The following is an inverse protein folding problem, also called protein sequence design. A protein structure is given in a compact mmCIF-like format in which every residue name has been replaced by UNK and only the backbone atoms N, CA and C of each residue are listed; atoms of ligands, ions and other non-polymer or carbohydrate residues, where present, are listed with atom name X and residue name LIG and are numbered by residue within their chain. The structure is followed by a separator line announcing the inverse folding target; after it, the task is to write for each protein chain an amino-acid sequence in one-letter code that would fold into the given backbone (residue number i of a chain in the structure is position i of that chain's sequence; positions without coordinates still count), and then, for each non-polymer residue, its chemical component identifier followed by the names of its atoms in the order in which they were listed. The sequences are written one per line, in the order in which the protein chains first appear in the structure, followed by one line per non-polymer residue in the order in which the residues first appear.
data_IF_669135517182
#
_entry.id   IF_669135517182
#
_cell.length_a   1.000
_cell.length_b   1.000
_cell.length_c   1.000
_cell.angle_alpha   90.00
_cell.angle_beta   90.00
_cell.angle_gamma   90.00
#
_symmetry.space_group_name_H-M   'P 1'
#
loop_
_entity.id
_entity.type
_entity.pdbx_description
1 polymer ?
#
# COMPACT_ATOMS: atom_id res chain seq x y z
N UNK A 1 -19.31 10.04 5.68
CA UNK A 1 -20.04 8.58 5.46
C UNK A 1 -19.27 7.46 6.59
N UNK A 2 -19.23 7.14 7.50
CA UNK A 2 -18.83 6.46 8.75
C UNK A 2 -18.44 4.90 7.63
N UNK A 3 -17.39 4.50 7.63
CA UNK A 3 -16.93 2.98 7.32
C UNK A 3 -17.48 2.33 8.05
N UNK A 4 -19.06 1.43 7.85
CA UNK A 4 -19.30 0.45 8.64
C UNK A 4 -18.30 -1.14 8.86
N UNK A 5 -17.64 -1.30 10.30
CA UNK A 5 -17.10 -2.22 10.34
C UNK A 5 -17.73 -3.64 10.45
N UNK A 6 -18.01 -4.10 9.90
CA UNK A 6 -18.77 -5.36 10.53
C UNK A 6 -17.91 -6.73 10.58
N UNK A 7 -18.07 -7.85 11.51
CA UNK A 7 -17.30 -8.57 11.60
C UNK A 7 -17.37 -9.94 10.89
N UNK A 8 -16.98 -11.02 10.87
CA UNK A 8 -17.04 -12.06 10.13
C UNK A 8 -18.14 -12.55 10.01
N UNK A 9 -18.94 -12.77 10.84
CA UNK A 9 -20.30 -13.41 11.28
C UNK A 9 -21.50 -12.79 10.51
N UNK A 10 -21.43 -11.08 10.73
CA UNK A 10 -22.61 -10.00 10.00
C UNK A 10 -22.34 -9.99 8.94
N UNK A 11 -20.60 -9.84 8.51
CA UNK A 11 -20.20 -10.60 6.92
C UNK A 11 -21.40 -11.76 5.81
N UNK A 12 -21.16 -12.62 6.96
CA UNK A 12 -21.72 -14.05 6.53
C UNK A 12 -23.44 -13.91 6.46
N UNK A 13 -23.32 -13.45 7.35
CA UNK A 13 -25.42 -13.06 7.34
C UNK A 13 -25.79 -12.44 6.13
N UNK A 14 -24.96 -11.16 5.93
CA UNK A 14 -25.34 -10.52 4.80
C UNK A 14 -25.12 -10.28 3.62
N UNK A 15 -24.17 -11.63 3.25
CA UNK A 15 -24.13 -12.17 2.43
C UNK A 15 -25.33 -13.15 2.01
N UNK A 16 -25.76 -14.07 3.07
CA UNK A 16 -26.59 -14.86 2.99
C UNK A 16 -28.20 -14.03 2.38
N UNK A 17 -28.37 -12.96 3.32
CA UNK A 17 -30.05 -11.95 2.90
C UNK A 17 -29.56 -11.65 1.39
N UNK A 18 -28.74 -11.22 0.92
CA UNK A 18 -28.20 -10.67 -0.64
C UNK A 18 -28.54 -11.85 -1.54
N UNK A 19 -28.26 -12.77 -0.97
CA UNK A 19 -28.38 -14.03 -2.02
C UNK A 19 -29.74 -14.78 -1.87
N UNK A 20 -30.27 -14.49 -0.88
CA UNK A 20 -31.89 -14.92 -0.61
C UNK A 20 -32.47 -13.80 -1.50
N UNK A 21 -32.54 -12.67 -1.28
CA UNK A 21 -33.38 -11.66 -1.99
C UNK A 21 -33.24 -11.80 -3.47
N UNK A 22 -31.47 -11.82 -4.73
CA UNK A 22 -30.93 -12.34 -5.29
C UNK A 22 -31.73 -13.06 -6.10
N UNK A 23 -32.09 -14.65 -5.64
CA UNK A 23 -33.18 -15.81 -5.60
C UNK A 23 -34.63 -15.18 -5.93
N UNK A 24 -34.73 -14.92 -5.19
CA UNK A 24 -36.35 -14.51 -4.82
C UNK A 24 -36.90 -13.54 -6.13
N UNK A 25 -35.40 -12.47 -6.90
CA UNK A 25 -35.79 -11.50 -7.66
C UNK A 25 -36.35 -12.08 -9.16
N UNK A 26 -35.18 -13.67 -8.99
CA UNK A 26 -35.16 -14.39 -10.67
C UNK A 26 -36.28 -15.41 -10.66
N UNK A 27 -37.45 -15.54 -9.35
CA UNK A 27 -38.25 -16.09 -9.50
C UNK A 27 -39.65 -15.33 -9.77
N UNK A 28 -39.48 -14.17 -9.55
CA UNK A 28 -40.67 -13.40 -10.10
C UNK A 28 -40.53 -13.13 -11.68
N UNK A 29 -40.83 -14.29 -12.25
CA UNK A 29 -40.84 -13.66 -13.94
C UNK A 29 -41.59 -13.63 -14.45
N UNK A 30 -42.51 -12.82 -14.31
CA UNK A 30 -43.75 -12.51 -15.02
C UNK A 30 -44.34 -10.84 -15.13
N UNK A 31 -43.71 -10.15 -14.78
CA UNK A 31 -44.00 -8.78 -15.19
C UNK A 31 -43.51 -8.39 -15.99
N UNK A 32 -44.79 -7.99 -17.34
CA UNK A 32 -44.92 -7.59 -18.66
C UNK A 32 -44.15 -5.87 -18.71
N UNK A 33 -44.23 -5.56 -17.44
CA UNK A 33 -43.72 -3.99 -17.51
C UNK A 33 -42.19 -3.75 -17.81
N UNK A 34 -41.56 -3.10 -18.77
CA UNK A 34 -40.59 -2.77 -18.98
C UNK A 34 -39.51 -1.77 -18.08
N UNK A 35 -40.31 -1.00 -17.12
CA UNK A 35 -40.15 0.17 -16.59
C UNK A 35 -38.82 -0.82 -15.04
N UNK A 36 -40.50 -1.18 -14.94
CA UNK A 36 -40.29 -2.47 -13.68
C UNK A 36 -38.66 -3.32 -13.54
N UNK A 37 -38.82 -3.49 -15.10
CA UNK A 37 -37.88 -4.74 -15.69
C UNK A 37 -36.31 -3.81 -15.38
N UNK A 38 -36.33 -3.04 -15.92
CA UNK A 38 -34.99 -2.37 -15.75
C UNK A 38 -34.59 -1.49 -14.37
N UNK A 39 -35.31 -1.61 -13.64
CA UNK A 39 -35.30 -1.22 -12.29
C UNK A 39 -34.64 -2.07 -11.30
N UNK A 40 -35.67 -3.40 -11.78
CA UNK A 40 -35.11 -4.88 -11.06
C UNK A 40 -33.51 -5.01 -11.49
N UNK A 41 -33.05 -5.03 -13.43
CA UNK A 41 -32.03 -5.37 -13.31
C UNK A 41 -31.24 -4.93 -12.83
N UNK A 42 -31.09 -3.42 -12.56
CA UNK A 42 -30.22 -2.18 -11.68
C UNK A 42 -29.55 -2.81 -10.57
N UNK A 43 -31.12 -3.01 -9.43
CA UNK A 43 -31.25 -3.50 -8.42
C UNK A 43 -30.02 -5.17 -8.53
N UNK A 44 -30.70 -5.90 -9.03
CA UNK A 44 -29.53 -7.06 -9.37
C UNK A 44 -28.42 -6.89 -9.02
N UNK A 45 -27.52 -6.27 -10.28
CA UNK A 45 -26.92 -5.97 -10.53
C UNK A 45 -26.03 -4.82 -9.51
N UNK A 46 -26.44 -4.43 -8.70
CA UNK A 46 -25.64 -3.57 -6.82
C UNK A 46 -25.75 -4.64 -6.57
N UNK A 47 -26.70 -5.89 -6.11
CA UNK A 47 -26.71 -6.36 -4.97
C UNK A 47 -25.55 -7.71 -5.50
N UNK A 48 -25.16 -7.82 -7.01
CA UNK A 48 -23.90 -8.67 -7.44
C UNK A 48 -22.63 -8.11 -6.81
N UNK A 49 -22.67 -6.43 -6.96
CA UNK A 49 -21.47 -5.99 -7.06
C UNK A 49 -21.31 -5.85 -5.08
N UNK A 50 -22.38 -6.02 -4.10
CA UNK A 50 -22.22 -6.02 -2.99
C UNK A 50 -21.76 -7.37 -2.33
N UNK A 51 -22.13 -8.48 -2.99
CA UNK A 51 -21.60 -9.64 -2.61
C UNK A 51 -20.54 -10.01 -3.43
N UNK A 52 -19.93 -9.47 -4.73
CA UNK A 52 -18.47 -9.57 -5.06
C UNK A 52 -17.28 -8.79 -3.96
N UNK A 53 -17.93 -7.66 -3.46
CA UNK A 53 -17.45 -6.63 -2.42
C UNK A 53 -17.20 -7.50 -0.93
N UNK A 54 -18.08 -8.36 -0.82
CA UNK A 54 -18.05 -8.90 0.42
C UNK A 54 -16.98 -10.06 0.66
N UNK A 55 -17.27 -11.18 -0.40
CA UNK A 55 -16.38 -12.07 -0.89
C UNK A 55 -15.02 -11.65 -0.73
N UNK A 56 -14.41 -10.79 -1.62
CA UNK A 56 -13.27 -9.90 -1.47
C UNK A 56 -12.59 -9.71 -0.27
N UNK A 57 -13.47 -8.85 0.81
CA UNK A 57 -13.58 -8.96 1.25
C UNK A 57 -12.49 -10.04 2.66
N UNK A 58 -13.29 -10.83 2.56
CA UNK A 58 -13.40 -12.68 3.59
C UNK A 58 -11.67 -12.98 2.71
N UNK A 59 -11.64 -12.93 1.25
CA UNK A 59 -10.73 -14.20 0.45
C UNK A 59 -9.36 -13.23 1.35
N UNK A 60 -8.30 -13.46 1.71
CA UNK A 60 -7.15 -13.36 2.50
C UNK A 60 -6.37 -13.17 1.20
N UNK A 61 -5.62 -11.72 1.24
CA UNK A 61 -4.36 -11.39 -0.14
C UNK A 61 -3.55 -12.42 -0.17
N UNK A 62 -3.67 -13.24 -1.16
CA UNK A 62 -2.17 -14.54 -1.66
C UNK A 62 -1.14 -13.48 -0.57
N UNK A 63 -0.41 -14.36 0.37
CA UNK A 63 1.02 -13.36 0.99
C UNK A 63 2.19 -13.33 -0.45
N UNK A 64 2.05 -13.95 -1.65
CA UNK A 64 2.92 -13.51 -2.71
C UNK A 64 2.48 -12.24 -3.24
N UNK A 65 1.40 -11.77 -3.67
CA UNK A 65 1.07 -10.86 -3.73
C UNK A 65 1.58 -9.47 -3.02
N UNK A 66 1.37 -9.43 -1.57
CA UNK A 66 1.69 -8.41 -0.29
C UNK A 66 3.57 -8.33 -0.56
N UNK A 67 4.15 -9.54 -0.67
CA UNK A 67 5.62 -9.59 -0.99
C UNK A 67 5.85 -8.53 -2.36
N UNK A 68 5.30 -9.30 -3.04
CA UNK A 68 5.05 -8.33 -4.46
C UNK A 68 5.02 -7.05 -4.77
N UNK A 69 3.80 -6.49 -3.79
CA UNK A 69 3.89 -4.77 -3.56
C UNK A 69 4.78 -4.14 -2.53
N UNK A 70 5.12 -5.15 -2.02
CA UNK A 70 6.63 -4.40 -1.04
C UNK A 70 7.53 -4.17 -2.01
N UNK A 71 8.24 -5.30 -2.55
CA UNK A 71 9.41 -5.20 -3.56
C UNK A 71 9.18 -4.17 -4.33
N UNK A 72 8.05 -3.96 -5.29
CA UNK A 72 7.77 -2.91 -6.22
C UNK A 72 8.15 -1.46 -5.43
N UNK A 73 7.64 -1.17 -4.46
CA UNK A 73 7.72 0.28 -3.64
C UNK A 73 9.24 0.44 -3.18
N UNK A 74 9.87 -1.04 -2.83
CA UNK A 74 11.32 -0.95 -2.78
C UNK A 74 12.38 -0.71 -3.80
N UNK A 75 11.73 -1.20 -4.87
CA UNK A 75 12.34 -0.47 -6.14
C UNK A 75 12.29 0.90 -6.72
N UNK A 76 11.16 1.02 -6.95
CA UNK A 76 10.51 2.94 -6.82
C UNK A 76 11.41 3.63 -6.45
N UNK A 77 11.60 3.19 -5.22
CA UNK A 77 12.64 3.86 -4.19
C UNK A 77 13.84 3.65 -4.04
N UNK A 78 14.09 2.98 -4.64
CA UNK A 78 16.08 2.74 -5.17
C UNK A 78 15.87 3.48 -6.23
N UNK A 79 15.12 3.41 -7.31
CA UNK A 79 15.08 3.91 -8.80
C UNK A 79 15.00 5.66 -8.26
N UNK A 80 14.45 5.90 -7.21
CA UNK A 80 14.24 7.78 -7.04
C UNK A 80 15.40 8.04 -6.83
N UNK A 81 15.93 7.19 -5.52
CA UNK A 81 16.97 7.65 -4.52
C UNK A 81 18.17 7.91 -6.12
N UNK A 82 18.02 6.71 -7.02
CA UNK A 82 19.37 6.63 -8.09
C UNK A 82 19.59 7.69 -8.87
N UNK A 83 18.20 8.09 -9.42
CA UNK A 83 17.69 9.50 -10.15
C UNK A 83 18.53 10.68 -9.76
N UNK A 84 18.17 10.63 -8.19
CA UNK A 84 18.78 12.20 -7.52
C UNK A 84 20.62 12.14 -7.85
N UNK A 85 20.97 10.79 -8.10
CA UNK A 85 22.44 11.02 -7.90
C UNK A 85 23.21 11.12 -9.30
N UNK A 86 22.12 11.06 -10.45
CA UNK A 86 22.38 10.53 -11.78
C UNK A 86 22.83 9.38 -12.16
N UNK A 87 22.76 8.30 -11.85
CA UNK A 87 22.92 6.76 -11.46
C UNK A 87 21.18 5.87 -11.99
N UNK A 88 21.76 4.99 -13.04
CA UNK A 88 20.80 4.33 -13.68
C UNK A 88 20.67 3.08 -12.24
N UNK A 89 19.37 2.77 -11.93
CA UNK A 89 19.34 2.12 -10.92
C UNK A 89 18.86 0.78 -11.70
N UNK A 90 19.81 -0.28 -11.32
CA UNK A 90 19.80 -1.63 -11.67
C UNK A 90 19.84 -2.89 -10.13
N UNK A 91 18.56 -3.29 -10.25
CA UNK A 91 18.81 -4.44 -9.19
C UNK A 91 19.65 -5.52 -9.19
N UNK A 92 20.17 -5.98 -10.93
CA UNK A 92 20.78 -7.30 -11.08
C UNK A 92 22.36 -6.84 -10.90
N UNK A 93 22.92 -5.45 -11.28
CA UNK A 93 23.85 -5.43 -11.13
C UNK A 93 24.63 -5.05 -9.97
N UNK A 94 25.75 -5.71 -9.65
CA UNK A 94 25.97 -5.77 -7.64
C UNK A 94 27.01 -4.86 -7.51
N UNK A 95 27.51 -4.12 -8.30
CA UNK A 95 28.50 -3.14 -8.59
C UNK A 95 27.57 -1.20 -8.35
N UNK A 96 25.72 -1.59 -8.69
CA UNK A 96 25.42 -0.37 -8.70
C UNK A 96 25.21 -0.09 -7.05
N UNK A 97 25.51 1.28 -6.87
CA UNK A 97 25.98 1.67 -5.42
C UNK A 97 24.42 1.94 -4.67
N UNK A 98 22.77 1.26 -5.17
CA UNK A 98 21.95 1.47 -4.79
C UNK A 98 21.20 -0.22 -4.67
N UNK A 99 20.41 -1.15 -3.83
CA UNK A 99 19.89 -1.86 -3.68
C UNK A 99 18.47 -2.06 -3.33
N UNK A 100 17.91 -2.42 -2.94
CA UNK A 100 16.40 -3.19 -1.99
C UNK A 100 17.13 -4.36 -1.56
N UNK A 101 16.97 -4.20 -0.08
CA UNK A 101 17.37 -5.87 0.63
C UNK A 101 16.39 -6.33 0.38
N UNK A 102 16.58 -7.94 0.73
CA UNK A 102 16.15 -8.68 0.12
C UNK A 102 15.08 -9.04 1.46
N UNK A 103 13.93 -9.63 1.44
CA UNK A 103 12.73 -9.82 2.34
C UNK A 103 13.01 -10.87 3.03
N UNK A 104 12.78 -10.01 4.50
CA UNK A 104 13.01 -10.99 5.14
C UNK A 104 14.20 -10.69 6.21
N UNK A 105 15.27 -9.79 5.91
CA UNK A 105 16.55 -10.00 6.43
C UNK A 105 16.60 -8.55 7.30
N UNK A 106 17.17 -8.51 8.79
CA UNK A 106 17.10 -7.11 9.28
C UNK A 106 17.71 -6.02 8.56
N UNK A 107 17.25 -4.56 8.90
CA UNK A 107 17.62 -3.53 8.89
C UNK A 107 17.12 -2.77 7.78
N UNK A 108 17.27 -1.92 7.24
CA UNK A 108 16.76 -0.81 6.25
C UNK A 108 16.48 -1.28 4.93
N UNK A 109 15.31 -0.66 4.25
CA UNK A 109 14.74 -1.57 3.31
C UNK A 109 15.74 -0.96 1.98
N UNK A 110 16.54 0.20 2.29
CA UNK A 110 17.12 0.33 0.94
C UNK A 110 18.83 0.33 1.67
N UNK A 111 19.42 -0.14 0.73
CA UNK A 111 21.27 -0.34 0.92
C UNK A 111 21.97 0.61 -0.26
N UNK A 112 22.38 1.54 0.38
CA UNK A 112 23.28 2.40 -0.06
C UNK A 112 24.80 2.20 -0.07
N UNK A 113 25.66 2.25 -0.89
CA UNK A 113 27.05 1.92 -1.06
C UNK A 113 27.95 3.14 -1.47
N UNK A 114 28.94 3.39 -1.49
CA UNK A 114 30.07 4.25 -1.72
C UNK A 114 30.52 5.94 -1.50
N UNK A 115 29.95 6.89 -2.34
CA UNK A 115 29.51 8.17 -2.69
C UNK A 115 27.76 8.25 -2.40
N UNK A 116 26.63 7.42 -2.29
CA UNK A 116 25.99 7.45 -2.15
C UNK A 116 25.48 7.51 -0.73
N UNK A 117 26.06 6.60 -0.05
CA UNK A 117 26.51 6.15 1.17
C UNK A 117 26.58 7.54 2.21
N UNK A 118 27.52 8.02 1.60
CA UNK A 118 27.99 9.04 2.33
C UNK A 118 27.28 10.85 2.27
N UNK A 119 26.78 10.72 0.77
CA UNK A 119 25.84 11.76 0.81
C UNK A 119 24.29 11.59 1.33
N UNK A 120 23.31 10.49 1.25
CA UNK A 120 22.08 10.32 1.32
C UNK A 120 21.71 9.90 2.86
N UNK A 121 21.43 11.30 3.52
CA UNK A 121 21.24 11.34 5.29
C UNK A 121 20.06 10.14 5.46
N UNK A 122 19.66 9.04 5.09
CA UNK A 122 19.07 8.67 5.20
C UNK A 122 18.89 6.77 5.65
N UNK A 123 18.52 6.32 6.30
CA UNK A 123 18.05 4.94 6.21
C UNK A 123 16.42 4.74 6.11
N UNK A 124 16.04 4.19 4.95
CA UNK A 124 14.61 4.12 4.55
C UNK A 124 14.10 2.55 4.71
N UNK A 125 12.99 2.92 5.13
CA UNK A 125 11.57 1.64 5.28
C UNK A 125 10.71 1.99 4.59
N UNK A 126 10.44 0.75 3.94
CA UNK A 126 9.06 1.11 3.20
C UNK A 126 7.89 -0.27 3.49
N UNK A 127 6.97 1.18 3.09
CA UNK A 127 5.70 0.07 3.55
C UNK A 127 4.34 0.03 2.69
N UNK A 128 4.10 -0.95 2.14
CA UNK A 128 3.09 -0.90 1.28
C UNK A 128 2.19 -1.95 1.62
N UNK A 129 1.40 -1.43 2.16
CA UNK A 129 -0.32 -1.95 2.87
C UNK A 129 -1.56 -1.29 2.67
N UNK A 130 -2.71 -2.00 3.61
CA UNK A 130 -3.73 -1.60 3.03
C UNK A 130 -4.07 -1.12 4.60
N UNK A 131 -3.70 -1.22 5.53
CA UNK A 131 -4.04 -0.98 6.74
C UNK A 131 -2.61 -0.15 7.34
N UNK A 132 -3.14 0.92 7.51
CA UNK A 132 -1.91 1.56 8.69
C UNK A 132 -1.75 1.10 9.95
N UNK A 133 -0.67 1.32 10.34
CA UNK A 133 0.53 1.23 11.55
C UNK A 133 1.38 1.77 11.76
N UNK A 134 1.32 3.21 11.56
CA UNK A 134 2.32 4.05 11.34
C UNK A 134 2.98 4.10 12.90
N UNK A 135 2.72 3.90 13.98
CA UNK A 135 3.82 4.38 15.00
C UNK A 135 4.37 2.98 15.07
N UNK A 136 4.04 2.02 14.77
CA UNK A 136 5.01 0.57 14.47
C UNK A 136 5.94 0.35 13.62
N UNK A 137 5.53 1.50 12.84
CA UNK A 137 6.73 1.14 11.45
C UNK A 137 7.65 2.29 12.20
N UNK A 138 7.29 3.66 12.31
CA UNK A 138 8.21 4.32 12.56
C UNK A 138 9.30 3.55 13.84
N UNK A 139 8.34 3.02 14.90
CA UNK A 139 9.67 1.88 15.64
C UNK A 139 10.74 1.60 15.09
N UNK A 140 10.28 0.72 14.01
CA UNK A 140 11.04 -0.50 13.13
C UNK A 140 12.00 0.29 12.36
N UNK A 141 11.50 1.37 12.14
CA UNK A 141 12.06 2.42 10.80
C UNK A 141 13.75 2.95 12.20
N UNK A 142 12.89 3.84 13.21
CA UNK A 142 14.37 3.96 14.44
C UNK A 142 15.50 2.70 14.44
N UNK A 143 14.93 1.59 14.73
CA UNK A 143 15.54 0.61 15.15
C UNK A 143 16.38 -0.11 13.95
N UNK A 144 16.13 0.13 12.46
CA UNK A 144 16.78 0.15 11.20
C UNK A 144 17.93 1.29 11.02
N UNK A 145 17.85 1.92 11.90
CA UNK A 145 18.12 3.18 11.45
C UNK A 145 19.98 2.84 11.74
N UNK A 146 21.06 3.16 10.15
CA UNK A 146 22.27 2.96 10.55
C UNK A 146 23.16 4.20 11.01
N UNK A 147 24.20 4.21 11.62
CA UNK A 147 24.87 5.41 12.67
C UNK A 147 25.43 6.49 11.51
N UNK A 148 25.00 7.72 12.51
CA UNK A 148 24.89 8.93 11.42
C UNK A 148 24.09 8.89 10.15
N UNK A 149 22.87 8.54 10.07
CA UNK A 149 21.80 8.55 9.52
C UNK A 149 20.02 9.20 10.55
N UNK A 150 19.69 9.48 9.48
CA UNK A 150 18.12 9.74 10.19
C UNK A 150 17.22 8.70 9.43
N UNK A 151 16.08 8.40 10.22
CA UNK A 151 15.05 7.37 9.46
C UNK A 151 14.25 8.00 8.28
N UNK A 152 13.75 7.55 7.43
CA UNK A 152 12.90 8.14 6.13
C UNK A 152 11.64 6.91 6.17
N UNK A 153 10.34 6.65 6.62
CA UNK A 153 9.60 5.92 6.05
C UNK A 153 8.70 6.41 5.23
N UNK A 154 8.81 5.19 3.75
CA UNK A 154 8.00 5.20 2.48
C UNK A 154 6.84 4.66 2.63
N UNK A 155 5.74 5.34 2.41
CA UNK A 155 4.62 4.83 2.59
C UNK A 155 4.01 4.66 1.40
N UNK A 156 3.44 3.44 0.77
CA UNK A 156 2.44 3.71 0.01
C UNK A 156 0.76 3.04 0.47
N UNK A 157 -0.22 3.45 0.18
CA UNK A 157 -1.87 3.05 0.36
C UNK A 157 -2.57 3.23 -0.91
N UNK A 158 -3.24 2.35 -1.25
CA UNK A 158 -4.05 2.91 -2.43
C UNK A 158 -5.26 4.33 -2.28
N UNK A 159 -5.82 4.08 -0.73
CA UNK A 159 -6.75 5.10 -0.16
C UNK A 159 -6.11 6.33 0.17
N UNK A 160 -5.02 6.88 -0.02
CA UNK A 160 -3.91 7.77 0.37
C UNK A 160 -3.75 8.23 -1.10
N UNK A 161 -3.95 7.37 -1.91
CA UNK A 161 -3.62 7.87 -3.24
C UNK A 161 -2.47 7.09 -4.29
N UNK A 162 -2.01 7.63 -5.35
CA UNK A 162 -1.63 6.81 -6.50
C UNK A 162 0.39 6.96 -6.10
N UNK A 163 0.62 8.03 -5.39
CA UNK A 163 2.21 8.61 -5.09
C UNK A 163 2.32 8.12 -3.72
N UNK A 164 3.75 7.40 -3.35
CA UNK A 164 3.97 7.27 -2.24
C UNK A 164 4.12 8.71 -1.12
N UNK A 165 3.71 8.43 0.29
CA UNK A 165 4.05 9.32 0.93
C UNK A 165 5.19 9.32 1.89
N UNK A 166 6.10 10.42 2.07
CA UNK A 166 6.82 10.42 3.24
C UNK A 166 6.45 10.47 4.98
N UNK A 167 7.32 9.56 5.89
CA UNK A 167 7.45 10.17 7.27
C UNK A 167 8.74 10.39 7.80
N UNK A 168 9.14 11.46 8.50
CA UNK A 168 10.59 11.75 9.27
C UNK A 168 10.25 12.42 10.08
N UNK A 169 11.26 12.95 11.09
CA UNK A 169 11.39 13.65 12.30
C UNK A 169 11.15 14.87 11.34
N UNK A 170 10.56 16.05 12.60
CA UNK A 170 10.49 17.57 11.96
C UNK A 170 12.16 17.98 11.84
N UNK A 171 12.92 17.52 12.92
CA UNK A 171 14.31 18.23 13.02
C UNK A 171 15.04 17.48 11.95
N UNK A 172 14.91 16.53 11.07
CA UNK A 172 15.43 15.98 9.67
C UNK A 172 14.74 16.92 8.84
N UNK A 173 13.84 17.22 8.88
CA UNK A 173 12.88 18.03 7.81
C UNK A 173 13.92 19.54 8.02
N UNK A 174 13.97 20.39 8.90
CA UNK A 174 14.15 21.49 9.25
C UNK A 174 15.84 21.40 8.91
N UNK A 175 16.35 20.39 8.97
CA UNK A 175 18.39 20.06 8.38
C UNK A 175 18.09 20.30 7.11
N UNK A 176 17.42 19.32 6.35
CA UNK A 176 17.12 19.77 4.91
C UNK A 176 17.20 20.49 4.38
N UNK A 177 16.14 21.34 4.91
CA UNK A 177 15.38 23.05 4.18
C UNK A 177 16.88 23.98 4.46
N UNK A 178 17.67 23.75 6.15
CA UNK A 178 18.62 24.45 5.80
C UNK A 178 19.47 24.40 5.43
N UNK A 179 20.05 22.98 4.23
CA UNK A 179 20.97 22.84 3.37
C UNK A 179 20.24 22.95 1.93
N UNK A 180 19.19 23.36 2.10
CA UNK A 180 18.60 23.46 0.57
C UNK A 180 18.78 24.97 0.23
N UNK A 181 18.49 25.96 1.65
CA UNK A 181 18.67 27.26 1.09
C UNK A 181 20.20 28.07 1.85
N UNK A 182 21.40 27.12 1.69
CA UNK A 182 22.21 27.53 2.11
C UNK A 182 23.21 27.35 0.40
N UNK A 183 22.32 26.61 -0.60
CA UNK A 183 22.49 26.22 -2.05
C UNK A 183 22.42 27.57 -3.04
#
# INVERSE_FOLDING_TARGET
MSDISLDKKEKTLLKECLENELNSMKVSLFDQDMELTKERDKREKNIQKLIKKIIRSETPIKVSSRKGKGRNLQYFVCERIASLFGIKFDQNDDDCPIHSREMGQHGTDVITRGKVKKLFPFSVECKSCENLQIPQWIEQARNNVEKNKSWLLVVKKKSIGQKPIVVMEWDSFEELMKQFLKN
#
